data_IF_706223392750
#
_entry.id   IF_706223392750
#
_cell.length_a   1.000
_cell.length_b   1.000
_cell.length_c   1.000
_cell.angle_alpha   90.00
_cell.angle_beta   90.00
_cell.angle_gamma   90.00
#
_symmetry.space_group_name_H-M   'P 1'
#
loop_
_entity.id
_entity.type
_entity.pdbx_description
1 polymer ?
#
# COMPACT_ATOMS: atom_id res chain seq x y z
N UNK A 1 -4.82 20.26 30.07
CA UNK A 1 -5.34 19.45 31.38
C UNK A 1 -6.70 20.35 31.92
N UNK A 2 -8.02 19.41 32.01
CA UNK A 2 -9.13 19.92 32.74
C UNK A 2 -9.61 19.75 34.17
N UNK A 3 -8.09 18.89 34.76
CA UNK A 3 -8.23 19.12 36.42
C UNK A 3 -6.50 20.05 36.60
N UNK A 4 -7.16 20.43 37.78
CA UNK A 4 -6.45 21.64 38.52
C UNK A 4 -5.80 21.01 39.19
N UNK A 5 -4.73 21.05 40.06
CA UNK A 5 -4.08 20.03 40.68
C UNK A 5 -3.41 21.60 42.20
N UNK A 6 -4.09 21.62 43.47
CA UNK A 6 -3.26 22.70 44.45
C UNK A 6 -2.77 21.39 45.31
N UNK A 7 -1.30 22.35 45.27
CA UNK A 7 -0.63 21.81 46.30
C UNK A 7 -0.19 22.70 47.43
N UNK A 8 -0.27 21.77 48.74
CA UNK A 8 -0.38 22.30 49.74
C UNK A 8 0.81 21.92 50.78
N UNK A 9 1.98 22.75 51.31
CA UNK A 9 2.94 22.11 52.52
C UNK A 9 2.18 21.89 53.35
N UNK A 10 2.62 20.37 53.42
CA UNK A 10 2.63 19.96 55.23
C UNK A 10 2.29 20.45 56.23
N UNK A 11 3.64 21.35 56.86
CA UNK A 11 3.78 21.94 57.54
C UNK A 11 3.28 23.38 57.92
N UNK A 12 3.26 24.32 56.80
CA UNK A 12 3.66 25.66 56.59
C UNK A 12 2.24 25.88 56.17
N UNK A 13 0.91 25.08 55.51
CA UNK A 13 -0.04 25.31 54.33
C UNK A 13 0.56 26.16 53.31
N UNK A 14 1.19 26.73 52.62
CA UNK A 14 1.52 27.31 51.47
C UNK A 14 1.11 26.74 50.44
N UNK A 15 0.07 27.50 49.52
CA UNK A 15 0.08 26.57 48.44
C UNK A 15 0.69 26.93 47.15
N UNK A 16 1.01 26.36 45.91
CA UNK A 16 2.01 26.62 44.90
C UNK A 16 1.13 25.64 43.83
N UNK A 17 1.39 26.28 42.57
CA UNK A 17 0.96 25.65 41.50
C UNK A 17 1.72 24.24 41.16
N UNK A 18 0.60 23.64 40.25
CA UNK A 18 1.25 22.09 39.92
C UNK A 18 2.25 21.65 39.25
N UNK A 19 2.46 23.46 38.30
CA UNK A 19 3.77 23.19 37.69
C UNK A 19 5.21 24.22 38.35
N UNK A 20 4.87 24.42 39.44
CA UNK A 20 5.82 24.94 40.33
C UNK A 20 6.42 23.31 41.24
N UNK A 21 5.25 23.07 41.43
CA UNK A 21 5.73 21.69 42.25
C UNK A 21 5.94 20.31 41.65
N UNK A 22 5.84 20.25 40.26
CA UNK A 22 6.57 19.58 39.52
C UNK A 22 8.14 19.92 39.19
N UNK A 23 8.59 20.84 39.55
CA UNK A 23 9.98 21.20 39.45
C UNK A 23 10.42 21.35 40.27
N UNK A 24 10.01 20.86 41.72
CA UNK A 24 10.81 20.49 43.01
C UNK A 24 11.76 19.16 42.80
N UNK A 25 12.16 19.05 43.64
CA UNK A 25 13.25 17.82 43.90
C UNK A 25 12.02 16.87 44.34
N UNK A 26 12.75 15.43 44.39
CA UNK A 26 12.04 14.30 45.09
C UNK A 26 11.40 14.24 46.29
N UNK A 27 12.36 14.92 47.14
CA UNK A 27 12.22 15.19 48.68
C UNK A 27 11.57 16.12 48.91
N UNK A 28 11.50 17.32 48.50
CA UNK A 28 10.58 18.38 48.56
C UNK A 28 8.87 18.19 48.24
N UNK A 29 9.12 17.34 47.49
CA UNK A 29 7.85 17.09 47.03
C UNK A 29 7.26 16.02 48.11
N UNK A 30 7.43 15.57 48.86
CA UNK A 30 7.39 14.86 50.27
C UNK A 30 6.61 15.21 50.85
N UNK A 31 6.90 17.00 51.07
CA UNK A 31 6.40 17.96 52.11
C UNK A 31 5.38 18.32 51.84
N UNK A 32 4.95 18.24 50.09
CA UNK A 32 3.42 19.05 49.56
C UNK A 32 1.94 17.66 49.44
N UNK A 33 1.06 18.21 49.87
CA UNK A 33 -0.04 17.66 49.82
C UNK A 33 -0.96 17.91 48.43
N UNK A 34 -0.90 16.94 47.43
CA UNK A 34 -1.88 16.90 46.30
C UNK A 34 -3.11 17.07 45.89
N UNK A 35 -3.78 17.88 46.13
CA UNK A 35 -5.08 18.19 45.91
C UNK A 35 -5.81 18.32 44.76
N UNK A 36 -6.56 17.30 43.59
CA UNK A 36 -7.25 17.72 42.22
C UNK A 36 -8.36 18.43 42.79
N UNK A 37 -8.08 19.43 42.36
CA UNK A 37 -9.49 20.16 41.86
C UNK A 37 -10.80 19.55 40.61
N UNK A 38 -12.12 19.35 40.52
CA UNK A 38 -12.86 19.22 39.57
C UNK A 38 -12.79 21.15 39.18
N UNK A 39 -12.66 21.43 37.38
CA UNK A 39 -13.50 22.45 37.41
C UNK A 39 -14.23 22.45 36.27
N UNK A 40 -15.59 22.93 36.37
CA UNK A 40 -16.51 22.75 35.69
C UNK A 40 -16.47 24.60 34.33
N UNK A 41 -16.25 23.90 33.34
CA UNK A 41 -16.54 24.96 32.05
C UNK A 41 -17.77 25.41 31.31
N UNK A 42 -18.25 26.50 31.33
CA UNK A 42 -19.06 26.49 30.49
C UNK A 42 -18.19 26.73 28.74
N UNK A 43 -18.47 26.04 28.04
CA UNK A 43 -18.25 25.98 26.86
C UNK A 43 -19.19 26.33 25.16
N UNK A 44 -19.32 26.95 24.46
CA UNK A 44 -19.85 27.39 23.68
C UNK A 44 -19.69 26.70 22.12
N UNK A 45 -20.14 25.93 21.46
CA UNK A 45 -19.90 25.47 20.51
C UNK A 45 -19.67 26.43 19.23
N UNK A 46 -18.91 26.39 18.43
CA UNK A 46 -18.24 27.42 17.74
C UNK A 46 -19.97 27.80 16.88
N UNK A 47 -20.69 27.08 16.75
CA UNK A 47 -21.69 27.22 15.85
C UNK A 47 -22.71 28.57 16.57
N UNK A 48 -22.69 28.22 17.65
CA UNK A 48 -23.56 29.37 18.94
C UNK A 48 -22.76 30.67 19.09
N UNK A 49 -21.82 31.03 18.29
CA UNK A 49 -21.06 32.34 18.30
C UNK A 49 -20.62 32.74 17.23
N UNK A 50 -20.73 33.89 17.02
CA UNK A 50 -20.27 34.99 15.45
C UNK A 50 -19.01 34.65 14.56
N UNK A 51 -18.15 33.77 15.47
CA UNK A 51 -17.15 33.28 14.49
C UNK A 51 -16.78 33.34 13.23
N UNK A 52 -17.81 32.87 12.49
CA UNK A 52 -18.00 33.04 11.33
C UNK A 52 -18.41 34.31 10.80
N UNK A 53 -18.87 34.79 11.01
CA UNK A 53 -19.11 36.57 10.96
C UNK A 53 -17.91 37.61 11.03
N UNK A 54 -17.45 37.18 12.04
CA UNK A 54 -16.22 37.82 12.66
C UNK A 54 -14.94 37.49 11.67
N UNK A 55 -14.67 36.57 11.46
CA UNK A 55 -13.25 36.08 11.36
C UNK A 55 -13.57 34.53 10.52
N UNK A 56 -14.40 34.99 8.83
CA UNK A 56 -14.77 34.07 7.88
C UNK A 56 -13.50 33.18 7.73
N UNK A 57 -12.27 33.36 7.51
CA UNK A 57 -10.69 32.90 7.23
C UNK A 57 -10.63 31.61 8.48
N UNK A 58 -10.68 32.01 9.88
CA UNK A 58 -10.79 31.36 10.39
C UNK A 58 -11.91 30.61 10.73
N UNK A 59 -13.00 30.32 10.26
CA UNK A 59 -13.44 29.65 10.20
C UNK A 59 -13.76 28.15 9.04
N UNK A 60 -13.28 29.18 7.61
CA UNK A 60 -12.57 28.27 7.02
C UNK A 60 -11.69 27.24 7.09
N UNK A 61 -10.41 27.85 7.53
CA UNK A 61 -9.35 26.99 8.76
C UNK A 61 -10.23 25.82 8.97
N UNK A 62 -10.67 26.21 10.15
CA UNK A 62 -11.77 25.08 10.77
C UNK A 62 -12.61 24.08 10.59
N UNK A 63 -13.42 24.40 9.29
CA UNK A 63 -14.16 23.71 8.33
C UNK A 63 -12.93 22.99 7.64
N UNK A 64 -11.90 23.35 7.30
CA UNK A 64 -11.18 22.06 6.51
C UNK A 64 -10.29 21.39 7.33
N UNK A 65 -9.80 22.03 8.56
CA UNK A 65 -8.95 20.99 9.08
C UNK A 65 -10.15 20.14 9.96
N UNK A 66 -11.37 20.32 10.59
CA UNK A 66 -12.05 19.39 11.06
C UNK A 66 -12.97 18.72 9.99
N UNK A 67 -12.63 19.04 8.95
CA UNK A 67 -13.93 18.40 7.77
C UNK A 67 -12.62 16.79 8.04
N UNK A 68 -13.44 15.93 8.53
CA UNK A 68 -13.37 15.03 8.36
C UNK A 68 -12.57 13.85 6.85
N UNK A 69 -11.95 13.67 6.70
CA UNK A 69 -11.71 13.24 5.43
C UNK A 69 -12.46 11.38 6.02
N UNK A 70 -13.60 12.31 5.04
CA UNK A 70 -14.74 11.08 4.95
C UNK A 70 -14.15 9.98 3.91
N UNK A 71 -14.29 8.92 4.34
CA UNK A 71 -14.06 7.96 3.56
C UNK A 71 -14.71 8.02 2.55
N UNK A 72 -14.41 7.95 0.95
CA UNK A 72 -14.87 8.31 -0.03
C UNK A 72 -16.34 7.00 0.11
N UNK A 73 -17.64 8.11 -0.07
CA UNK A 73 -19.18 7.00 -0.16
C UNK A 73 -18.64 6.16 -1.61
N UNK A 74 -18.23 4.87 -1.03
CA UNK A 74 -18.48 3.89 -2.18
C UNK A 74 -18.00 2.70 -1.47
N UNK A 75 -18.45 1.77 -1.63
CA UNK A 75 -18.90 0.86 -1.21
C UNK A 75 -17.21 -0.46 -0.63
N UNK A 76 -16.36 0.55 -0.70
CA UNK A 76 -14.95 -0.06 -0.70
C UNK A 76 -14.32 -0.05 0.59
N UNK A 77 -14.00 -1.72 1.01
CA UNK A 77 -14.33 -1.84 2.40
C UNK A 77 -13.14 -1.59 3.40
N UNK A 78 -12.01 -0.96 2.46
CA UNK A 78 -10.79 -0.80 3.37
C UNK A 78 -10.23 0.27 3.54
N UNK A 79 -9.55 0.24 5.24
CA UNK A 79 -8.95 1.10 5.64
C UNK A 79 -7.73 0.94 6.10
N UNK A 80 -6.70 1.33 4.94
CA UNK A 80 -5.23 0.69 5.08
C UNK A 80 -4.52 0.33 6.40
N UNK A 81 -4.68 1.10 7.32
CA UNK A 81 -3.98 1.16 8.48
C UNK A 81 -4.04 -0.08 9.56
N UNK A 82 -5.62 -0.39 9.16
CA UNK A 82 -6.38 -1.29 10.21
C UNK A 82 -6.19 -2.45 9.25
N UNK A 83 -5.99 -2.66 7.95
CA UNK A 83 -6.09 -3.87 7.34
C UNK A 83 -4.34 -4.51 7.53
N UNK A 84 -3.47 -3.60 7.13
CA UNK A 84 -2.11 -3.53 7.69
C UNK A 84 -1.94 -4.15 9.26
N UNK A 85 -2.66 -3.47 10.04
CA UNK A 85 -2.54 -4.28 10.92
C UNK A 85 -2.91 -5.31 11.40
N UNK A 86 -3.69 -5.81 11.03
CA UNK A 86 -4.51 -7.43 10.57
C UNK A 86 -3.37 -8.09 10.15
N UNK A 87 -2.81 -7.83 8.71
CA UNK A 87 -2.07 -8.46 7.83
C UNK A 87 -1.07 -8.77 8.78
N UNK A 88 -0.22 -7.88 9.39
CA UNK A 88 0.98 -7.76 9.69
C UNK A 88 1.06 -8.14 11.33
N UNK A 89 0.11 -8.29 11.81
CA UNK A 89 -0.36 -9.00 13.48
C UNK A 89 0.12 -7.90 14.43
N UNK A 90 0.24 -6.64 14.01
CA UNK A 90 0.60 -5.64 14.65
C UNK A 90 -0.04 -4.84 15.96
N UNK A 91 -1.06 -5.81 16.37
CA UNK A 91 -2.22 -5.34 17.53
C UNK A 91 -1.69 -6.07 19.13
N UNK A 92 -2.19 -5.95 19.93
CA UNK A 92 -1.91 -6.56 21.27
C UNK A 92 -1.91 -7.93 21.03
N UNK A 93 -2.75 -8.34 20.52
CA UNK A 93 -3.42 -9.79 20.08
C UNK A 93 -3.78 -10.09 18.93
N UNK A 94 -3.37 -11.51 18.34
CA UNK A 94 -3.58 -11.86 17.21
C UNK A 94 -5.10 -11.55 16.34
N UNK A 95 -5.25 -10.70 15.21
CA UNK A 95 -6.64 -10.63 15.18
C UNK A 95 -6.90 -11.69 13.96
N UNK A 96 -7.71 -12.81 14.20
CA UNK A 96 -8.31 -13.60 12.85
C UNK A 96 -9.37 -13.31 12.19
N UNK A 97 -9.69 -12.92 11.07
CA UNK A 97 -10.90 -13.18 10.25
C UNK A 97 -11.02 -14.10 9.74
N UNK A 98 -12.41 -15.11 10.32
CA UNK A 98 -12.74 -16.19 9.81
C UNK A 98 -14.14 -16.40 9.46
N UNK A 99 -14.41 -17.21 8.86
CA UNK A 99 -15.64 -17.63 8.10
C UNK A 99 -16.57 -18.04 9.20
N UNK A 100 -17.62 -16.96 10.21
CA UNK A 100 -18.30 -17.44 11.22
C UNK A 100 -19.30 -16.43 11.39
N UNK A 101 -20.48 -16.36 12.46
CA UNK A 101 -21.41 -15.63 12.35
C UNK A 101 -20.84 -14.64 14.18
N UNK A 102 -20.24 -14.92 14.42
CA UNK A 102 -19.47 -13.96 15.68
C UNK A 102 -18.85 -13.47 15.68
N UNK A 103 -18.28 -12.37 16.29
CA UNK A 103 -17.32 -11.46 16.84
C UNK A 103 -16.73 -12.01 18.33
N UNK A 104 -15.81 -12.27 18.82
CA UNK A 104 -15.48 -11.87 19.78
C UNK A 104 -13.63 -11.77 20.19
N UNK A 105 -13.74 -10.68 21.44
CA UNK A 105 -12.18 -11.41 22.07
C UNK A 105 -12.44 -12.55 22.78
N UNK A 106 -11.15 -13.42 22.72
CA UNK A 106 -11.20 -14.73 23.80
C UNK A 106 -10.18 -14.22 24.61
N UNK A 107 -10.30 -14.09 25.96
CA UNK A 107 -9.63 -13.83 26.91
C UNK A 107 -8.64 -15.29 27.60
N UNK A 108 -9.24 -16.24 27.12
CA UNK A 108 -8.19 -17.18 27.80
C UNK A 108 -6.93 -17.96 26.39
N UNK A 109 -7.28 -16.80 25.02
CA UNK A 109 -6.34 -17.35 24.16
C UNK A 109 -5.42 -16.20 23.70
N UNK A 110 -6.38 -15.01 24.36
CA UNK A 110 -5.81 -13.89 23.92
C UNK A 110 -5.49 -13.47 22.24
N UNK A 111 -6.51 -13.53 22.32
CA UNK A 111 -6.98 -13.49 20.58
C UNK A 111 -8.67 -12.66 20.13
N UNK A 112 -8.51 -11.81 19.38
CA UNK A 112 -9.79 -11.77 18.34
C UNK A 112 -10.16 -12.56 17.74
N UNK A 113 -11.55 -12.95 17.32
CA UNK A 113 -11.69 -13.35 16.39
C UNK A 113 -12.92 -13.01 15.71
N UNK A 114 -12.79 -12.64 14.39
CA UNK A 114 -13.73 -11.51 13.84
C UNK A 114 -14.45 -12.33 12.24
N UNK A 115 -15.59 -12.29 12.19
CA UNK A 115 -16.28 -12.87 10.83
C UNK A 115 -15.37 -12.19 9.34
N UNK A 116 -15.49 -12.84 8.41
CA UNK A 116 -14.98 -12.22 7.18
C UNK A 116 -15.31 -11.23 6.80
N UNK A 117 -14.04 -10.17 6.36
CA UNK A 117 -14.68 -8.45 5.80
C UNK A 117 -15.79 -8.81 4.49
N UNK A 118 -15.73 -9.71 4.04
CA UNK A 118 -16.61 -10.15 2.92
C UNK A 118 -17.92 -10.48 3.59
N UNK A 119 -18.39 -10.92 4.85
CA UNK A 119 -19.87 -11.23 5.63
C UNK A 119 -20.12 -10.21 6.17
N UNK A 120 -20.19 -8.84 5.76
CA UNK A 120 -20.32 -8.09 6.59
C UNK A 120 -21.26 -6.68 5.21
N UNK A 121 -22.01 -6.12 5.57
CA UNK A 121 -22.47 -5.27 4.71
C UNK A 121 -22.05 -4.30 4.32
N UNK A 122 -20.66 -4.02 5.31
CA UNK A 122 -19.86 -2.83 4.59
C UNK A 122 -18.80 -2.56 5.65
N UNK A 123 -17.65 -1.95 5.40
CA UNK A 123 -16.74 -1.87 5.72
C UNK A 123 -16.26 -1.39 6.92
N UNK A 124 -17.11 0.22 6.87
CA UNK A 124 -17.61 0.26 8.41
C UNK A 124 -18.21 -0.82 9.36
N UNK A 125 -19.56 -1.56 9.21
CA UNK A 125 -19.96 -2.79 9.81
C UNK A 125 -18.75 -3.43 10.24
N UNK A 126 -17.87 -3.70 9.48
CA UNK A 126 -16.62 -5.05 9.88
C UNK A 126 -15.61 -3.87 10.73
N UNK A 127 -15.25 -2.53 10.37
CA UNK A 127 -14.67 -2.07 11.45
C UNK A 127 -15.36 -1.47 12.89
N UNK A 128 -16.27 -1.78 12.90
CA UNK A 128 -17.05 -1.21 13.94
C UNK A 128 -17.24 -2.11 15.06
N UNK A 129 -17.22 -3.28 14.52
CA UNK A 129 -17.09 -4.60 14.85
C UNK A 129 -15.83 -4.75 15.53
N UNK A 130 -15.14 -5.11 14.61
CA UNK A 130 -13.27 -5.38 15.39
C UNK A 130 -13.13 -4.12 16.27
N UNK A 131 -13.46 -2.86 16.03
CA UNK A 131 -13.19 -1.78 17.37
C UNK A 131 -13.70 -1.87 18.48
N UNK A 132 -14.56 -3.14 18.57
CA UNK A 132 -15.44 -3.22 19.42
C UNK A 132 -14.62 -4.52 20.28
N UNK A 133 -14.09 -5.65 19.63
CA UNK A 133 -13.37 -6.56 20.43
C UNK A 133 -12.25 -6.20 20.44
N UNK A 134 -11.15 -5.35 19.63
CA UNK A 134 -10.33 -4.46 20.11
C UNK A 134 -10.56 -3.50 21.15
N UNK A 135 -11.48 -3.30 21.42
CA UNK A 135 -11.42 -2.84 23.10
C UNK A 135 -11.61 -3.25 23.77
N UNK A 136 -12.18 -4.63 24.10
CA UNK A 136 -12.35 -5.48 25.07
C UNK A 136 -10.86 -6.19 24.98
N UNK A 137 -9.75 -6.32 23.77
CA UNK A 137 -8.77 -6.98 24.31
C UNK A 137 -7.72 -5.82 24.54
N UNK A 138 -8.04 -4.83 25.42
CA UNK A 138 -7.49 -3.75 25.90
C UNK A 138 -7.36 -3.74 27.17
N UNK A 139 -8.64 -4.18 27.94
CA UNK A 139 -8.65 -5.00 29.13
C UNK A 139 -8.50 -5.83 29.77
N UNK A 140 -7.33 -6.52 29.11
CA UNK A 140 -6.38 -7.86 29.40
C UNK A 140 -5.55 -7.13 30.32
N UNK A 141 -5.09 -8.79 31.31
CA UNK A 141 -3.65 -8.55 32.02
C UNK A 141 -2.52 -7.97 31.28
N UNK A 142 -1.90 -7.38 32.01
CA UNK A 142 -0.80 -6.51 31.27
C UNK A 142 -0.90 -5.38 30.49
N UNK A 143 -2.46 -4.93 30.20
CA UNK A 143 -2.67 -3.86 29.16
C UNK A 143 -3.17 -2.49 30.24
N UNK A 144 -4.64 -2.68 30.10
CA UNK A 144 -5.49 -2.20 31.30
C UNK A 144 -5.77 -2.49 32.70
N UNK A 145 -5.93 -3.75 32.59
CA UNK A 145 -6.32 -4.74 33.60
C UNK A 145 -7.54 -4.71 33.70
N UNK A 146 -8.28 -4.52 33.25
CA UNK A 146 -10.23 -3.99 33.54
C UNK A 146 -11.05 -5.32 33.44
N UNK A 147 -10.52 -6.49 32.95
CA UNK A 147 -11.09 -7.67 32.30
C UNK A 147 -10.92 -8.49 33.53
N UNK A 148 -11.34 -8.83 34.50
CA UNK A 148 -11.95 -9.87 35.81
C UNK A 148 -12.33 -10.98 35.24
N UNK A 149 -12.23 -12.49 35.64
CA UNK A 149 -13.42 -13.72 35.46
C UNK A 149 -14.07 -13.46 36.17
N UNK A 150 -15.19 -12.98 35.56
CA UNK A 150 -16.75 -12.69 36.22
C UNK A 150 -17.51 -13.89 35.26
N UNK A 151 -19.00 -13.74 35.81
CA UNK A 151 -20.22 -14.54 35.17
C UNK A 151 -20.63 -13.87 33.97
N UNK A 152 -20.84 -14.11 32.67
CA UNK A 152 -21.27 -13.53 32.20
C UNK A 152 -23.12 -13.20 32.64
N UNK A 153 -23.21 -11.31 32.00
CA UNK A 153 -24.38 -10.87 32.91
C UNK A 153 -23.98 -10.42 33.82
N UNK A 154 -23.05 -10.42 34.82
CA UNK A 154 -22.41 -9.87 35.99
C UNK A 154 -22.18 -8.39 36.00
N UNK A 155 -22.27 -7.75 37.01
CA UNK A 155 -22.51 -6.16 37.06
C UNK A 155 -21.35 -5.19 36.05
N UNK A 156 -19.72 -6.37 36.50
CA UNK A 156 -18.43 -6.14 35.69
C UNK A 156 -18.88 -6.49 34.30
N UNK A 157 -18.91 -7.60 34.08
CA UNK A 157 -19.62 -7.95 32.72
C UNK A 157 -19.84 -6.50 31.48
N UNK A 158 -20.85 -6.36 32.42
CA UNK A 158 -22.25 -5.04 31.71
C UNK A 158 -21.10 -3.57 31.73
N UNK A 159 -20.37 -3.75 32.87
CA UNK A 159 -19.54 -2.90 32.57
C UNK A 159 -18.36 -2.36 31.51
N UNK A 160 -17.94 -4.02 31.35
CA UNK A 160 -16.94 -3.72 30.28
C UNK A 160 -17.44 -3.89 28.71
N UNK A 161 -18.75 -4.28 28.68
CA UNK A 161 -18.96 -3.58 26.98
C UNK A 161 -19.84 -2.43 27.39
N UNK A 162 -20.38 -1.28 28.31
CA UNK A 162 -20.13 -0.20 28.35
C UNK A 162 -18.87 0.50 27.85
N UNK A 163 -17.82 -0.48 28.05
CA UNK A 163 -16.56 0.29 27.39
C UNK A 163 -16.29 0.02 26.11
N UNK A 164 -16.47 -1.45 25.96
CA UNK A 164 -16.10 -1.82 25.01
C UNK A 164 -17.14 -0.95 23.48
N UNK A 165 -18.37 -0.34 24.09
CA UNK A 165 -19.47 0.25 23.09
C UNK A 165 -19.01 1.41 22.94
N UNK A 166 -18.74 2.08 23.58
CA UNK A 166 -18.32 3.18 23.95
C UNK A 166 -16.96 3.71 22.85
N UNK A 167 -16.21 2.89 23.55
CA UNK A 167 -14.72 2.98 23.01
C UNK A 167 -14.59 2.81 21.26
N UNK A 168 -15.35 2.22 21.15
CA UNK A 168 -15.27 1.65 19.73
C UNK A 168 -16.02 2.95 18.87
N UNK A 169 -17.21 2.97 19.46
CA UNK A 169 -17.43 4.41 19.09
C UNK A 169 -16.69 5.75 18.70
N UNK A 170 -15.83 5.80 19.63
CA UNK A 170 -15.06 7.09 19.99
C UNK A 170 -14.11 6.74 18.72
N UNK A 171 -13.12 5.42 18.54
CA UNK A 171 -12.64 5.25 17.24
C UNK A 171 -12.93 5.04 16.37
N UNK A 172 -14.05 4.85 15.76
CA UNK A 172 -15.45 5.15 14.73
C UNK A 172 -15.40 6.41 14.35
N UNK A 173 -15.96 7.14 15.23
CA UNK A 173 -15.84 8.69 15.30
C UNK A 173 -14.52 9.62 14.95
N UNK A 174 -13.29 9.04 15.59
CA UNK A 174 -12.02 9.43 15.35
C UNK A 174 -11.52 9.36 13.69
N UNK A 175 -12.08 8.17 13.32
CA UNK A 175 -11.62 7.72 11.68
C UNK A 175 -12.99 7.99 10.49
N UNK A 176 -13.89 8.78 10.92
CA UNK A 176 -14.80 9.39 10.18
C UNK A 176 -15.82 8.23 9.95
N UNK A 177 -15.84 7.01 10.56
CA UNK A 177 -16.38 5.92 10.47
C UNK A 177 -17.98 6.13 11.03
N UNK A 178 -19.50 5.46 10.66
CA UNK A 178 -21.06 5.63 11.25
C UNK A 178 -20.56 4.32 12.16
N UNK A 179 -20.56 4.71 13.55
CA UNK A 179 -21.03 3.36 14.23
C UNK A 179 -22.17 3.09 14.48
N UNK A 180 -23.28 2.11 13.84
CA UNK A 180 -24.50 1.78 14.34
C UNK A 180 -24.21 1.10 15.79
N UNK A 181 -25.47 1.19 16.18
CA UNK A 181 -25.69 0.12 18.08
C UNK A 181 -25.67 -0.26 17.52
N UNK A 182 -25.35 -2.17 17.98
CA UNK A 182 -25.98 -3.17 17.78
C UNK A 182 -27.45 -3.28 18.46
N UNK A 183 -28.46 -4.18 18.00
CA UNK A 183 -29.73 -4.53 18.98
C UNK A 183 -29.39 -5.29 19.98
N UNK A 184 -28.15 -6.00 20.08
CA UNK A 184 -27.58 -6.91 21.46
C UNK A 184 -27.28 -6.15 22.35
N UNK A 185 -26.94 -4.51 21.96
CA UNK A 185 -26.26 -3.81 23.03
C UNK A 185 -27.77 -3.13 24.03
N UNK A 186 -28.47 -3.04 23.51
CA UNK A 186 -30.24 -2.68 23.95
C UNK A 186 -29.95 -3.60 25.58
N UNK A 187 -29.83 -5.02 25.72
CA UNK A 187 -30.00 -5.44 26.77
C UNK A 187 -28.87 -5.03 27.98
N UNK A 188 -27.98 -4.50 27.70
CA UNK A 188 -27.02 -3.67 29.01
C UNK A 188 -27.38 -1.97 29.57
N UNK A 189 -28.60 -1.87 28.58
CA UNK A 189 -29.10 -0.50 28.65
C UNK A 189 -29.56 -0.30 29.82
N UNK A 190 -30.29 -1.31 30.34
CA UNK A 190 -31.23 -1.31 31.33
C UNK A 190 -30.12 -1.33 33.07
N UNK A 191 -29.28 -2.05 32.85
CA UNK A 191 -27.68 -2.37 33.80
C UNK A 191 -27.38 -1.11 34.15
N UNK A 192 -26.82 -0.46 32.89
CA UNK A 192 -26.20 0.87 33.18
C UNK A 192 -27.06 1.84 33.58
N UNK A 193 -28.24 1.99 33.52
CA UNK A 193 -29.68 2.63 33.84
C UNK A 193 -29.39 3.01 35.49
N UNK A 194 -29.26 1.30 35.88
CA UNK A 194 -29.25 1.23 37.28
C UNK A 194 -28.08 1.68 38.15
N UNK A 195 -27.35 1.22 37.71
CA UNK A 195 -25.49 1.45 38.03
C UNK A 195 -25.54 3.40 38.04
N UNK A 196 -26.24 3.67 36.97
CA UNK A 196 -26.57 5.34 37.31
C UNK A 196 -26.52 5.45 38.51
N UNK A 197 -28.10 5.42 38.52
CA UNK A 197 -29.33 5.72 39.19
C UNK A 197 -28.31 5.99 41.11
N UNK A 198 -27.89 4.29 41.34
CA UNK A 198 -27.02 3.98 42.36
C UNK A 198 -25.13 4.88 42.38
N UNK A 199 -24.95 5.12 42.00
CA UNK A 199 -23.34 5.85 41.97
C UNK A 199 -23.15 6.41 40.21
N UNK A 200 -23.66 7.88 40.50
CA UNK A 200 -23.13 8.96 39.39
C UNK A 200 -21.84 9.21 39.21
N UNK A 201 -20.54 8.49 40.19
CA UNK A 201 -19.42 8.06 40.02
C UNK A 201 -19.16 7.33 38.84
N UNK A 202 -19.36 6.01 39.08
CA UNK A 202 -19.43 4.63 37.57
C UNK A 202 -19.68 5.48 36.13
N UNK A 203 -20.24 6.52 35.78
CA UNK A 203 -19.86 7.44 34.40
C UNK A 203 -18.96 7.53 34.25
N UNK A 204 -18.18 8.46 35.12
CA UNK A 204 -16.80 9.10 35.20
C UNK A 204 -15.31 7.85 34.87
N UNK A 205 -15.13 6.90 36.18
CA UNK A 205 -14.65 5.89 35.54
C UNK A 205 -14.76 4.88 34.77
N UNK A 206 -15.78 4.73 33.80
CA UNK A 206 -15.74 3.78 32.99
C UNK A 206 -14.95 5.35 31.67
N UNK A 207 -16.24 6.19 31.49
CA UNK A 207 -15.45 7.11 30.40
C UNK A 207 -13.95 7.66 30.45
N UNK A 208 -13.17 7.17 31.87
CA UNK A 208 -11.68 7.12 31.91
C UNK A 208 -11.47 5.71 30.88
N UNK A 209 -12.01 4.83 31.42
CA UNK A 209 -11.57 3.48 30.73
C UNK A 209 -11.89 3.41 29.17
N UNK A 210 -12.45 4.23 28.82
CA UNK A 210 -13.43 3.96 27.23
C UNK A 210 -12.44 4.85 26.57
N UNK A 211 -12.22 6.27 27.30
CA UNK A 211 -10.77 7.00 26.58
C UNK A 211 -9.45 6.70 26.95
N UNK A 212 -9.00 5.64 27.69
CA UNK A 212 -7.67 4.93 27.62
C UNK A 212 -7.58 3.49 26.67
N UNK A 213 -8.94 3.01 26.51
CA UNK A 213 -8.82 1.81 25.68
C UNK A 213 -9.01 2.37 24.37
N UNK A 214 -9.66 3.41 24.05
CA UNK A 214 -9.68 4.25 22.54
C UNK A 214 -8.60 4.85 22.44
N UNK A 215 -7.91 5.84 22.99
CA UNK A 215 -6.33 5.87 22.87
C UNK A 215 -5.53 5.21 22.28
N UNK A 216 -5.49 3.84 22.86
CA UNK A 216 -4.25 3.24 22.41
C UNK A 216 -4.69 2.56 21.21
N UNK A 217 -6.02 1.94 20.70
CA UNK A 217 -6.48 2.10 19.47
C UNK A 217 -5.85 2.67 18.53
N UNK A 218 -6.41 3.84 19.00
CA UNK A 218 -6.03 5.54 18.06
C UNK A 218 -4.49 5.59 17.76
N UNK A 219 -4.24 5.92 18.84
CA UNK A 219 -1.93 5.89 18.70
C UNK A 219 -1.71 4.70 17.47
N UNK A 220 -2.02 3.65 17.80
CA UNK A 220 -1.28 2.69 17.14
C UNK A 220 -1.78 2.98 15.66
N UNK A 221 -3.07 2.88 15.49
CA UNK A 221 -3.28 3.10 14.59
C UNK A 221 -2.95 4.14 13.60
N UNK A 222 -3.23 5.32 14.22
CA UNK A 222 -2.04 6.33 13.63
C UNK A 222 -0.85 6.10 13.57
N UNK A 223 0.02 5.81 14.06
CA UNK A 223 1.12 5.48 14.05
C UNK A 223 1.30 4.28 12.77
N UNK A 224 0.52 3.26 12.99
CA UNK A 224 0.80 2.35 11.25
C UNK A 224 0.31 3.33 9.92
N UNK A 225 -0.56 4.58 10.09
CA UNK A 225 -1.17 5.30 9.19
C UNK A 225 -0.21 6.00 8.63
N UNK A 226 1.12 6.68 10.20
CA UNK A 226 2.03 7.80 9.48
C UNK A 226 3.06 7.03 8.92
N UNK A 227 3.18 5.30 9.38
CA UNK A 227 4.47 4.77 9.05
C UNK A 227 4.35 4.69 6.78
N UNK A 228 2.96 4.11 7.41
CA UNK A 228 2.44 3.90 5.85
C UNK A 228 2.73 5.30 4.42
N UNK A 229 2.36 5.88 5.42
CA UNK A 229 2.48 7.39 4.62
C UNK A 229 3.90 7.79 4.07
N UNK A 230 4.64 7.66 5.13
CA UNK A 230 6.39 7.74 5.08
C UNK A 230 6.71 6.45 4.05
N UNK A 231 6.39 5.48 4.37
CA UNK A 231 6.48 4.67 2.82
C UNK A 231 6.51 4.86 1.64
N UNK A 232 4.92 5.55 1.45
CA UNK A 232 4.52 5.95 -0.21
C UNK A 232 5.20 7.37 -0.06
N UNK A 233 5.50 8.48 0.59
CA UNK A 233 6.19 9.11 0.46
C UNK A 233 7.50 9.34 0.43
N UNK A 234 8.07 8.04 0.95
CA UNK A 234 9.62 7.44 0.55
C UNK A 234 9.67 6.50 -1.06
N UNK A 235 8.31 6.04 -1.23
CA UNK A 235 8.22 5.09 -2.35
C UNK A 235 7.64 6.63 -3.77
N UNK A 236 7.49 7.47 -3.52
CA UNK A 236 7.07 8.74 -4.04
C UNK A 236 7.91 9.79 -4.25
N UNK A 237 8.71 10.07 -3.59
CA UNK A 237 10.04 10.64 -3.10
C UNK A 237 11.54 9.88 -3.78
N UNK A 238 11.23 8.14 -3.70
CA UNK A 238 12.27 7.65 -4.44
C UNK A 238 11.51 7.89 -5.46
N UNK A 239 12.30 8.34 -6.64
CA UNK A 239 12.06 8.03 -7.95
C UNK A 239 12.22 6.37 -8.30
N UNK A 240 10.85 6.15 -8.82
CA UNK A 240 10.10 4.13 -9.09
C UNK A 240 11.73 3.64 -8.93
N UNK A 241 11.23 2.74 -7.65
CA UNK A 241 12.89 2.14 -7.34
C UNK A 241 12.92 1.33 -9.13
N UNK A 242 14.04 1.81 -9.47
CA UNK A 242 14.43 1.55 -10.58
C UNK A 242 14.04 0.10 -10.80
N UNK A 243 13.87 -0.21 -12.13
CA UNK A 243 13.23 -1.84 -12.03
C UNK A 243 14.88 -2.76 -12.51
N UNK A 244 15.41 -3.63 -11.55
CA UNK A 244 16.82 -3.73 -11.32
C UNK A 244 16.82 -5.08 -12.00
N UNK A 245 17.14 -5.69 -12.86
CA UNK A 245 17.60 -6.41 -13.93
C UNK A 245 18.67 -7.64 -13.20
N UNK A 246 18.81 -9.18 -13.30
CA UNK A 246 19.62 -9.32 -12.73
C UNK A 246 20.45 -10.36 -13.99
N UNK A 247 21.64 -10.05 -14.57
CA UNK A 247 22.35 -10.96 -15.52
C UNK A 247 23.64 -12.14 -14.68
N UNK A 248 23.69 -13.05 -15.27
CA UNK A 248 24.63 -14.39 -14.81
C UNK A 248 25.73 -13.83 -15.41
N UNK A 249 26.63 -13.89 -15.17
CA UNK A 249 28.24 -13.66 -15.09
C UNK A 249 29.18 -14.32 -14.94
N UNK A 250 28.50 -15.64 -14.12
CA UNK A 250 29.37 -17.08 -13.72
C UNK A 250 28.40 -18.06 -13.17
N UNK A 251 28.05 -18.95 -13.74
CA UNK A 251 27.24 -20.06 -13.44
C UNK A 251 28.23 -21.10 -12.92
N UNK A 252 28.22 -21.61 -11.64
CA UNK A 252 29.53 -22.58 -10.96
C UNK A 252 28.60 -23.74 -10.94
N UNK A 253 28.90 -24.79 -11.56
CA UNK A 253 28.48 -26.52 -11.30
C UNK A 253 29.43 -27.49 -11.01
N UNK A 254 30.77 -27.72 -11.36
CA UNK A 254 31.77 -28.02 -10.56
C UNK A 254 32.16 -27.73 -9.43
N UNK A 255 32.37 -29.35 -8.82
CA UNK A 255 32.73 -29.10 -7.66
C UNK A 255 33.78 -28.61 -7.14
N UNK A 256 34.91 -28.45 -8.05
CA UNK A 256 35.84 -27.90 -7.63
C UNK A 256 36.22 -25.86 -7.60
N UNK A 257 34.94 -25.42 -8.52
CA UNK A 257 34.66 -23.86 -8.39
C UNK A 257 33.69 -23.63 -7.32
N UNK A 258 32.62 -24.17 -6.90
CA UNK A 258 31.87 -24.52 -5.74
C UNK A 258 32.49 -24.44 -4.41
N UNK A 259 33.43 -25.28 -4.31
CA UNK A 259 34.11 -26.03 -3.03
C UNK A 259 34.54 -24.31 -2.25
N UNK A 260 35.15 -23.60 -2.70
CA UNK A 260 35.76 -22.11 -2.10
C UNK A 260 34.34 -21.68 -1.40
N UNK A 261 33.19 -21.54 -2.13
CA UNK A 261 32.09 -20.92 -1.95
C UNK A 261 31.28 -21.28 -0.92
N UNK A 262 30.94 -22.94 -0.86
CA UNK A 262 30.84 -23.32 0.09
C UNK A 262 31.67 -22.85 1.88
N UNK A 263 32.86 -23.56 1.71
CA UNK A 263 33.58 -23.04 2.28
C UNK A 263 33.62 -21.48 2.77
N UNK A 264 32.63 -20.74 2.95
CA UNK A 264 32.57 -19.59 2.99
C UNK A 264 30.95 -19.55 3.61
N UNK A 265 30.04 -20.14 2.69
CA UNK A 265 29.13 -20.13 3.36
C UNK A 265 28.58 -21.15 4.60
N UNK A 266 28.69 -21.77 4.15
CA UNK A 266 29.00 -23.51 5.66
C UNK A 266 29.51 -22.23 7.06
N UNK A 267 30.55 -21.64 6.92
CA UNK A 267 30.80 -20.62 7.89
C UNK A 267 29.62 -19.57 8.31
N UNK A 268 29.13 -19.16 7.50
CA UNK A 268 27.96 -18.04 7.13
C UNK A 268 28.96 -16.76 7.01
N UNK A 269 30.02 -16.96 7.07
CA UNK A 269 30.71 -15.64 6.04
C UNK A 269 30.26 -15.25 4.68
N UNK A 270 28.81 -14.38 4.54
CA UNK A 270 28.58 -14.14 3.42
C UNK A 270 29.32 -13.43 2.65
N UNK A 271 29.55 -11.98 3.57
CA UNK A 271 30.56 -11.26 3.41
C UNK A 271 32.12 -11.26 2.12
N UNK A 272 32.84 -12.45 3.10
CA UNK A 272 33.86 -13.27 2.22
C UNK A 272 33.66 -14.09 0.84
N UNK A 273 32.32 -14.51 1.40
CA UNK A 273 31.01 -15.41 -0.47
C UNK A 273 31.31 -14.75 -1.16
N UNK A 274 30.84 -13.11 -1.03
CA UNK A 274 30.52 -11.80 -1.72
C UNK A 274 31.69 -11.64 -2.37
N UNK A 275 32.65 -11.49 -1.44
CA UNK A 275 34.29 -10.73 -2.16
C UNK A 275 34.95 -12.09 -3.40
N UNK A 276 34.55 -13.09 -2.82
CA UNK A 276 35.35 -14.24 -3.80
C UNK A 276 34.56 -14.64 -5.36
N UNK A 277 32.82 -14.55 -4.89
CA UNK A 277 32.07 -14.09 -6.31
C UNK A 277 32.77 -12.95 -7.20
N UNK A 278 33.11 -11.71 -6.51
CA UNK A 278 33.21 -10.78 -7.58
C UNK A 278 34.67 -11.46 -8.10
N UNK A 279 35.28 -12.22 -7.62
CA UNK A 279 36.62 -12.69 -8.42
C UNK A 279 36.66 -13.47 -9.65
N UNK A 280 35.24 -14.15 -9.83
CA UNK A 280 34.67 -14.76 -11.09
C UNK A 280 34.16 -13.53 -12.43
N UNK A 281 33.77 -12.38 -12.15
CA UNK A 281 33.70 -11.59 -12.78
C UNK A 281 34.88 -10.88 -14.11
N UNK A 282 34.43 -11.68 -14.66
CA UNK A 282 35.48 -11.22 -16.27
C UNK A 282 35.96 -9.81 -17.10
N UNK A 283 34.99 -9.02 -16.76
CA UNK A 283 34.35 -7.82 -17.16
C UNK A 283 33.48 -7.69 -18.18
N UNK A 284 32.90 -9.04 -18.01
CA UNK A 284 31.50 -8.64 -19.02
C UNK A 284 30.45 -7.84 -18.81
N UNK A 285 29.52 -7.14 -19.71
CA UNK A 285 28.46 -6.66 -19.95
C UNK A 285 27.20 -7.21 -19.67
N UNK A 286 26.36 -6.98 -19.75
CA UNK A 286 24.68 -7.30 -20.23
C UNK A 286 24.71 -8.92 -20.59
N UNK A 287 24.77 -10.04 -19.99
CA UNK A 287 24.80 -11.41 -20.83
C UNK A 287 22.81 -11.39 -21.45
N UNK A 288 22.71 -11.09 -23.18
CA UNK A 288 21.80 -10.63 -23.29
C UNK A 288 20.90 -12.29 -23.41
N UNK A 289 20.98 -13.31 -23.13
CA UNK A 289 20.19 -14.33 -22.94
C UNK A 289 19.97 -15.23 -21.91
N UNK A 290 20.95 -14.44 -20.78
CA UNK A 290 20.64 -14.73 -19.52
C UNK A 290 20.61 -14.10 -18.56
N UNK A 291 19.33 -12.80 -18.72
CA UNK A 291 19.13 -11.91 -18.12
C UNK A 291 17.23 -11.96 -17.46
N UNK A 292 17.59 -11.27 -16.10
CA UNK A 292 16.43 -11.99 -15.67
C UNK A 292 15.60 -10.45 -14.65
N UNK A 293 14.36 -10.70 -14.27
CA UNK A 293 13.92 -9.71 -13.14
C UNK A 293 13.61 -9.66 -12.01
N UNK A 294 14.61 -11.41 -11.17
CA UNK A 294 14.37 -11.81 -10.25
C UNK A 294 15.85 -12.25 -10.31
N UNK A 295 16.63 -12.38 -8.96
CA UNK A 295 17.61 -13.09 -9.41
C UNK A 295 17.30 -14.48 -8.56
N UNK A 296 15.79 -14.80 -8.79
CA UNK A 296 15.64 -16.44 -7.69
C UNK A 296 14.35 -16.80 -8.76
N UNK A 297 15.09 -17.53 -10.28
CA UNK A 297 14.88 -18.21 -11.59
C UNK A 297 13.89 -19.29 -10.91
N UNK A 298 14.59 -20.71 -10.81
CA UNK A 298 14.10 -21.72 -10.76
C UNK A 298 14.20 -22.61 -9.19
N UNK A 299 13.16 -23.28 -9.17
CA UNK A 299 12.68 -23.88 -7.75
C UNK A 299 13.56 -24.52 -7.40
N UNK A 300 14.16 -23.67 -6.26
CA UNK A 300 15.36 -23.91 -5.05
C UNK A 300 16.45 -23.43 -5.09
N UNK A 301 16.30 -22.29 -6.12
CA UNK A 301 17.01 -20.97 -5.69
C UNK A 301 17.05 -20.41 -4.48
N UNK A 302 18.43 -20.06 -4.13
CA UNK A 302 18.34 -19.25 -2.77
C UNK A 302 19.50 -18.31 -2.66
N UNK A 303 19.01 -17.12 -2.84
CA UNK A 303 19.64 -15.26 -2.78
C UNK A 303 20.43 -15.60 -1.08
N UNK A 304 21.72 -15.65 -1.57
CA UNK A 304 22.66 -15.87 -0.47
C UNK A 304 22.68 -14.82 0.10
N UNK A 305 23.57 -13.63 -0.75
CA UNK A 305 23.80 -12.12 -0.35
C UNK A 305 23.27 -11.71 -1.61
N UNK A 306 23.50 -10.35 -1.82
CA UNK A 306 23.81 -9.05 -2.72
C UNK A 306 23.78 -8.24 -1.69
N UNK A 307 25.00 -7.55 -3.10
CA UNK A 307 25.08 -5.78 -2.20
C UNK A 307 24.83 -4.63 -4.08
N UNK A 308 25.36 -3.26 -3.91
CA UNK A 308 25.07 -2.67 -4.81
C UNK A 308 24.86 -2.74 -6.45
N UNK A 309 25.98 -3.99 -6.65
CA UNK A 309 25.90 -4.20 -7.98
C UNK A 309 26.04 -5.87 -8.47
N UNK A 310 26.04 -6.67 -7.10
CA UNK A 310 25.92 -8.30 -7.22
C UNK A 310 25.53 -9.05 -6.86
N UNK A 311 24.70 -10.36 -7.13
CA UNK A 311 23.67 -10.69 -6.88
C UNK A 311 24.20 -12.62 -6.69
N UNK A 312 24.56 -13.24 -5.47
CA UNK A 312 24.87 -14.59 -5.55
C UNK A 312 23.61 -15.52 -5.04
N UNK A 313 23.57 -16.58 -5.92
CA UNK A 313 22.57 -17.02 -5.92
C UNK A 313 22.86 -18.62 -5.79
N UNK A 314 22.16 -19.48 -4.48
CA UNK A 314 22.73 -20.86 -4.29
C UNK A 314 21.49 -22.09 -4.65
N UNK A 315 21.55 -23.00 -5.47
CA UNK A 315 20.81 -23.74 -5.49
C UNK A 315 20.83 -25.28 -5.00
N UNK A 316 20.50 -25.30 -3.98
CA UNK A 316 21.02 -26.78 -3.43
C UNK A 316 19.95 -28.02 -3.92
N UNK A 317 19.25 -27.86 -5.33
CA UNK A 317 17.75 -28.56 -5.32
C UNK A 317 19.15 -29.71 -6.90
N UNK A 318 19.78 -29.18 -7.12
CA UNK A 318 20.51 -29.62 -8.90
C UNK A 318 22.23 -29.48 -7.84
N UNK A 319 22.51 -30.23 -6.58
CA UNK A 319 23.53 -30.87 -6.74
C UNK A 319 24.71 -29.50 -6.08
N UNK A 320 23.90 -28.55 -5.64
CA UNK A 320 25.03 -27.11 -4.86
C UNK A 320 25.32 -26.33 -6.24
N UNK A 321 24.39 -26.10 -6.95
CA UNK A 321 25.44 -24.42 -8.12
C UNK A 321 25.09 -23.55 -7.22
N UNK A 322 26.08 -22.59 -8.26
CA UNK A 322 26.23 -21.29 -7.58
C UNK A 322 25.82 -20.57 -8.89
N UNK A 323 25.30 -19.36 -8.78
CA UNK A 323 25.02 -18.52 -9.93
C UNK A 323 25.52 -16.97 -8.65
N UNK A 324 26.38 -16.39 -10.16
CA UNK A 324 27.35 -14.94 -9.68
C UNK A 324 25.95 -14.38 -10.99
N UNK A 325 25.23 -12.95 -10.09
CA UNK A 325 24.93 -12.31 -10.93
C UNK A 325 25.05 -11.10 -10.82
N UNK A 326 25.24 -9.85 -12.17
CA UNK A 326 25.54 -8.49 -11.70
C UNK A 326 24.30 -7.52 -12.08
N UNK A 327 23.88 -7.06 -11.14
CA UNK A 327 22.66 -5.51 -11.36
C UNK A 327 22.33 -4.35 -12.56
N UNK A 328 21.87 -4.75 -12.88
CA UNK A 328 21.66 -3.45 -14.64
C UNK A 328 20.39 -2.86 -13.75
N UNK A 329 20.22 -1.55 -14.05
CA UNK A 329 18.74 -0.40 -13.62
C UNK A 329 18.59 -0.47 -15.22
N UNK A 330 17.37 -0.31 -15.36
CA UNK A 330 16.26 -0.47 -16.34
C UNK A 330 16.40 0.27 -17.51
N UNK A 331 17.38 1.46 -17.42
CA UNK A 331 17.71 3.06 -18.66
C UNK A 331 19.54 1.68 -18.87
N UNK A 332 20.14 1.45 -18.34
CA UNK A 332 21.22 0.82 -18.33
C UNK A 332 20.70 -0.71 -19.63
N UNK A 333 19.72 -0.93 -19.05
CA UNK A 333 18.99 -2.62 -20.13
C UNK A 333 18.30 -1.18 -21.45
N UNK A 334 17.76 -0.71 -20.79
CA UNK A 334 17.19 0.09 -22.51
C UNK A 334 18.25 0.47 -23.43
N UNK A 335 18.94 1.10 -22.73
CA UNK A 335 20.25 1.96 -23.23
C UNK A 335 21.22 0.49 -23.83
N UNK A 336 21.55 -0.17 -23.25
CA UNK A 336 21.52 -1.95 -24.34
C UNK A 336 21.03 -2.20 -25.29
N UNK A 337 19.85 -2.50 -24.85
CA UNK A 337 18.75 -2.80 -26.75
C UNK A 337 18.77 -1.41 -27.32
N UNK A 338 18.79 -0.47 -27.25
CA UNK A 338 19.06 0.62 -27.97
C UNK A 338 20.56 0.27 -29.11
N UNK A 339 21.56 -0.15 -28.61
CA UNK A 339 22.91 -0.08 -29.07
C UNK A 339 23.37 -1.83 -29.75
N UNK A 340 22.40 -2.42 -28.98
CA UNK A 340 23.08 -4.25 -29.52
C UNK A 340 21.46 -4.69 -30.14
N UNK A 341 20.55 -4.27 -29.91
CA UNK A 341 19.34 -5.27 -30.08
C UNK A 341 19.08 -6.12 -29.15
N UNK A 342 18.06 -7.01 -30.17
CA UNK A 342 17.78 -8.40 -29.42
C UNK A 342 17.66 -9.43 -29.44
N UNK A 343 18.50 -9.39 -30.86
CA UNK A 343 18.85 -10.92 -31.70
C UNK A 343 19.20 -12.15 -31.15
N UNK A 344 19.68 -12.22 -29.88
CA UNK A 344 20.22 -13.38 -29.09
C UNK A 344 19.58 -13.24 -27.59
N UNK A 345 18.43 -11.91 -27.39
CA UNK A 345 17.94 -12.14 -25.85
C UNK A 345 16.91 -13.14 -25.89
N UNK A 346 17.07 -13.58 -24.27
CA UNK A 346 16.09 -13.95 -23.38
C UNK A 346 15.04 -13.16 -23.36
N UNK A 347 13.99 -14.11 -23.19
CA UNK A 347 12.47 -13.46 -22.89
C UNK A 347 12.20 -12.19 -22.39
N UNK A 348 12.84 -12.01 -21.24
CA UNK A 348 13.55 -10.80 -20.17
C UNK A 348 13.33 -9.37 -20.98
N UNK A 349 14.40 -9.31 -22.22
CA UNK A 349 14.91 -8.65 -22.81
C UNK A 349 13.80 -8.37 -24.14
N UNK A 350 13.86 -9.00 -24.72
CA UNK A 350 12.27 -9.28 -25.41
C UNK A 350 11.29 -8.55 -24.88
N UNK A 351 11.01 -8.93 -23.80
CA UNK A 351 9.89 -8.07 -22.51
C UNK A 351 10.19 -6.74 -22.62
N UNK A 352 11.18 -6.15 -22.07
CA UNK A 352 12.17 -5.02 -22.00
C UNK A 352 11.40 -4.19 -23.48
N UNK A 353 12.12 -4.82 -24.84
CA UNK A 353 12.09 -4.28 -25.78
C UNK A 353 10.00 -4.16 -26.64
N UNK A 354 9.84 -5.02 -26.03
CA UNK A 354 8.06 -4.79 -26.20
C UNK A 354 7.44 -3.68 -25.71
N UNK A 355 7.97 -3.55 -24.60
CA UNK A 355 7.48 -2.26 -23.52
C UNK A 355 8.03 -1.14 -24.30
N UNK A 356 9.21 -0.85 -24.44
CA UNK A 356 9.73 0.34 -25.50
C UNK A 356 9.43 0.49 -26.73
N UNK A 357 8.36 -0.57 -27.72
CA UNK A 357 7.86 -0.33 -28.93
C UNK A 357 6.30 0.18 -28.43
N UNK A 358 5.92 -0.32 -27.26
CA UNK A 358 4.42 0.06 -27.62
C UNK A 358 4.43 1.47 -26.99
N UNK A 359 5.82 1.81 -25.98
CA UNK A 359 5.60 3.78 -25.34
C UNK A 359 5.97 4.17 -26.31
N UNK A 360 6.40 3.77 -27.52
CA UNK A 360 6.97 4.51 -29.04
C UNK A 360 5.66 5.09 -30.09
N UNK A 361 4.59 3.93 -30.01
CA UNK A 361 3.58 3.98 -30.35
C UNK A 361 2.46 4.56 -29.99
N UNK A 362 2.46 4.76 -28.67
CA UNK A 362 1.63 5.55 -27.44
C UNK A 362 1.66 6.82 -27.95
N UNK A 363 3.25 7.07 -28.12
CA UNK A 363 3.43 8.77 -28.44
C UNK A 363 3.02 9.07 -29.67
N UNK A 364 2.93 8.92 -30.65
CA UNK A 364 2.45 8.46 -32.15
C UNK A 364 0.82 8.82 -31.99
N UNK A 365 0.49 8.13 -31.52
CA UNK A 365 -1.34 8.11 -31.16
C UNK A 365 -1.61 9.10 -30.35
N UNK A 366 -1.43 9.68 -29.07
CA UNK A 366 -1.30 10.90 -28.70
C UNK A 366 -0.98 12.24 -29.83
N UNK A 367 0.28 12.34 -30.51
CA UNK A 367 0.43 13.24 -31.43
C UNK A 367 -0.70 13.39 -32.76
N UNK A 368 -1.63 12.21 -32.86
CA UNK A 368 -2.72 11.92 -33.50
C UNK A 368 -1.79 12.34 -35.28
N UNK A 369 -0.76 11.77 -35.23
CA UNK A 369 -0.12 11.30 -36.48
C UNK A 369 -0.78 10.27 -37.55
N UNK A 370 -1.49 10.25 -39.05
CA UNK A 370 -1.87 9.66 -39.59
C UNK A 370 -0.44 9.03 -40.44
N UNK A 371 -0.48 7.71 -39.61
CA UNK A 371 0.79 6.93 -40.38
C UNK A 371 1.17 6.39 -41.48
N UNK A 372 0.03 6.42 -42.70
CA UNK A 372 -0.16 6.31 -43.93
C UNK A 372 -1.19 6.67 -44.75
N UNK A 373 -0.71 7.84 -45.84
CA UNK A 373 -1.10 7.92 -47.19
C UNK A 373 -1.73 7.53 -48.42
N UNK A 374 -2.13 6.41 -48.65
CA UNK A 374 -2.24 5.76 -49.56
C UNK A 374 -2.44 6.27 -50.86
N UNK A 375 -2.19 5.79 -51.86
CA UNK A 375 -2.29 6.44 -53.54
C UNK A 375 -3.86 6.52 -53.72
N UNK A 376 -4.89 5.56 -52.98
CA UNK A 376 -6.03 5.98 -53.48
C UNK A 376 -6.97 6.91 -52.70
N UNK A 377 -5.97 7.45 -51.90
CA UNK A 377 -6.94 8.32 -50.77
C UNK A 377 -7.17 8.02 -49.65
N UNK A 378 -6.46 6.67 -49.20
CA UNK A 378 -7.08 6.00 -47.73
C UNK A 378 -6.18 6.24 -46.67
N UNK A 379 -6.68 6.87 -45.90
CA UNK A 379 -5.73 7.06 -44.53
C UNK A 379 -5.63 6.23 -43.22
N UNK A 380 -4.46 5.43 -43.41
CA UNK A 380 -4.38 4.33 -42.33
C UNK A 380 -3.45 4.87 -40.92
N UNK A 381 -4.12 3.85 -39.93
CA UNK A 381 -3.17 4.14 -38.57
C UNK A 381 -2.54 3.02 -38.38
N UNK A 382 -2.00 3.18 -37.51
CA UNK A 382 -0.59 2.30 -37.01
C UNK A 382 -0.87 1.82 -35.26
N UNK A 383 -1.01 0.69 -35.24
CA UNK A 383 -1.23 0.35 -33.78
C UNK A 383 0.45 -0.62 -33.18
N UNK A 384 0.50 -0.92 -32.11
CA UNK A 384 1.57 -1.78 -31.82
C UNK A 384 0.75 -2.99 -30.73
N UNK A 385 0.57 -3.88 -30.99
CA UNK A 385 -0.07 -5.25 -30.56
C UNK A 385 1.28 -5.72 -29.86
N UNK A 386 1.55 -5.84 -28.22
CA UNK A 386 1.90 -5.92 -27.53
C UNK A 386 2.53 -7.65 -26.92
N UNK A 387 1.20 -8.11 -27.12
CA UNK A 387 0.89 -9.50 -27.72
C UNK A 387 1.55 -10.76 -28.62
N UNK A 388 1.11 -9.79 -29.31
CA UNK A 388 1.28 -10.56 -30.69
C UNK A 388 2.37 -10.49 -31.57
N UNK A 389 3.22 -9.11 -31.03
CA UNK A 389 4.42 -8.17 -31.52
C UNK A 389 4.76 -7.73 -33.03
N UNK A 390 3.34 -7.74 -33.39
CA UNK A 390 3.08 -7.20 -34.52
C UNK A 390 2.25 -5.80 -34.31
N UNK A 391 2.67 -5.08 -35.78
CA UNK A 391 2.02 -3.54 -36.04
C UNK A 391 0.43 -3.73 -36.53
N UNK A 392 -0.35 -3.55 -36.19
CA UNK A 392 -1.88 -3.34 -36.96
C UNK A 392 -2.05 -2.93 -37.34
N UNK A 393 -2.47 -2.60 -38.63
CA UNK A 393 -2.75 -1.21 -39.44
C UNK A 393 -4.14 -1.36 -39.94
N UNK A 394 -4.76 -0.18 -40.13
CA UNK A 394 -6.38 0.11 -40.69
C UNK A 394 -7.16 1.08 -40.56
N UNK A 395 -7.96 1.40 -40.13
CA UNK A 395 -9.09 2.91 -40.32
C UNK A 395 -8.84 2.89 -38.98
N UNK A 396 -9.24 3.95 -38.34
CA UNK A 396 -10.19 4.29 -36.86
C UNK A 396 -11.05 4.47 -36.89
N UNK A 397 -12.07 3.55 -35.86
CA UNK A 397 -13.38 3.74 -36.05
C UNK A 397 -13.74 4.10 -34.29
N UNK A 398 -14.63 4.30 -33.91
CA UNK A 398 -15.62 4.43 -32.47
C UNK A 398 -14.96 4.01 -31.37
N UNK A 399 -14.32 2.35 -31.62
CA UNK A 399 -14.05 1.31 -30.89
C UNK A 399 -12.50 1.00 -30.84
N UNK A 400 -11.44 2.45 -31.50
CA UNK A 400 -10.03 1.67 -32.36
C UNK A 400 -9.91 1.36 -33.37
N UNK A 401 -8.76 1.18 -33.34
CA UNK A 401 -8.08 0.78 -35.29
C UNK A 401 -8.49 -0.67 -35.48
N UNK A 402 -9.25 -0.52 -36.65
CA UNK A 402 -9.53 -2.06 -36.69
C UNK A 402 -8.57 -2.80 -37.85
N UNK A 403 -7.50 -3.35 -37.08
CA UNK A 403 -6.27 -4.22 -38.33
C UNK A 403 -6.83 -5.07 -38.88
N UNK A 404 -6.86 -4.26 -40.07
CA UNK A 404 -6.67 -4.94 -41.36
C UNK A 404 -5.54 -5.73 -41.99
N UNK A 405 -4.35 -5.30 -41.85
CA UNK A 405 -2.99 -5.87 -42.32
C UNK A 405 -2.22 -5.89 -40.54
N UNK A 406 -1.47 -7.48 -40.68
CA UNK A 406 -0.80 -7.41 -39.59
C UNK A 406 0.80 -7.48 -39.95
N UNK A 407 1.81 -6.85 -39.25
CA UNK A 407 3.08 -6.79 -40.07
C UNK A 407 3.52 -6.93 -38.64
N UNK A 408 5.49 -7.82 -38.84
CA UNK A 408 5.87 -8.18 -37.33
C UNK A 408 6.79 -6.80 -37.41
N UNK A 409 6.54 -6.82 -36.25
CA UNK A 409 8.10 -5.47 -36.04
C UNK A 409 9.51 -5.97 -35.53
N UNK A 410 10.23 -5.54 -35.88
CA UNK A 410 11.74 -5.62 -35.83
C UNK A 410 12.26 -4.85 -35.03
N UNK A 411 12.92 -5.13 -33.75
CA UNK A 411 12.92 -4.40 -32.19
C UNK A 411 14.59 -3.81 -33.02
N UNK A 412 15.09 -4.76 -33.30
CA UNK A 412 16.73 -4.28 -34.58
C UNK A 412 16.86 -2.97 -35.16
N UNK A 413 15.73 -2.61 -35.92
CA UNK A 413 15.03 -1.56 -36.89
C UNK A 413 14.34 -0.13 -35.73
N UNK A 414 14.83 0.74 -36.60
CA UNK A 414 13.80 2.14 -35.83
C UNK A 414 12.74 1.86 -35.91
N UNK A 415 11.83 2.55 -35.21
CA UNK A 415 10.70 3.00 -36.10
C UNK A 415 10.17 3.04 -36.87
N UNK A 416 11.05 4.33 -37.75
CA UNK A 416 11.13 4.65 -39.09
C UNK A 416 10.98 4.02 -39.81
N UNK A 417 12.24 3.21 -39.60
CA UNK A 417 12.69 1.81 -40.82
C UNK A 417 11.30 0.59 -40.42
N UNK A 418 10.73 0.23 -39.46
CA UNK A 418 9.49 -0.43 -38.84
C UNK A 418 8.55 -0.23 -40.17
N UNK A 419 7.85 1.11 -39.75
CA UNK A 419 7.30 1.72 -40.69
C UNK A 419 7.04 2.04 -42.12
N UNK A 420 8.53 2.55 -42.70
CA UNK A 420 8.77 2.53 -43.97
C UNK A 420 8.67 1.06 -44.60
N UNK A 421 8.99 -0.07 -43.85
CA UNK A 421 8.95 -1.68 -44.05
C UNK A 421 7.35 -1.59 -44.79
N UNK A 422 6.63 -1.44 -43.86
CA UNK A 422 5.29 -1.42 -43.51
C UNK A 422 4.60 -0.88 -44.87
N UNK A 423 4.89 0.56 -44.90
CA UNK A 423 4.59 1.11 -46.34
C UNK A 423 4.68 1.08 -47.40
N UNK A 424 6.04 0.34 -47.58
CA UNK A 424 6.34 -0.21 -48.73
C UNK A 424 5.32 -1.63 -49.34
N UNK A 425 5.34 -2.46 -48.09
CA UNK A 425 4.27 -3.42 -48.27
C UNK A 425 2.70 -3.32 -48.79
N UNK A 426 2.33 -1.76 -48.04
CA UNK A 426 1.08 -1.92 -48.39
C UNK A 426 1.20 -1.17 -49.81
N UNK A 427 1.65 -0.59 -49.88
CA UNK A 427 1.64 0.39 -51.60
C UNK A 427 1.56 -0.25 -52.54
N UNK A 428 2.26 -1.90 -52.94
CA UNK A 428 2.59 -2.82 -53.49
C UNK A 428 1.12 -3.88 -53.52
N UNK A 429 0.32 -3.49 -52.49
CA UNK A 429 -1.34 -4.31 -52.46
C UNK A 429 -2.08 -3.59 -53.76
N UNK A 430 -3.12 -4.19 -53.94
CA UNK A 430 -4.04 -4.41 -55.52
C UNK A 430 -5.19 -3.46 -54.75
N UNK A 431 -5.22 -3.27 -53.54
CA UNK A 431 -6.52 -2.80 -52.75
C UNK A 431 -6.15 -1.39 -52.76
N UNK A 432 -5.04 -0.99 -52.23
CA UNK A 432 -4.38 0.61 -52.30
C UNK A 432 -3.58 1.42 -53.72
N UNK A 433 -3.91 0.35 -54.42
CA UNK A 433 -3.30 1.23 -56.16
C UNK A 433 -3.85 2.25 -56.70
N UNK A 434 -3.81 3.43 -57.31
CA UNK A 434 -4.65 4.60 -57.71
C UNK A 434 -5.53 3.63 -58.76
N UNK A 435 -7.07 3.76 -58.70
CA UNK A 435 -8.19 3.64 -59.41
C UNK A 435 -7.79 4.83 -61.32
N UNK A 436 -7.01 4.21 -62.12
CA UNK A 436 -7.19 4.54 -63.10
C UNK A 436 -8.22 4.92 -63.92
N UNK A 437 -9.38 6.11 -63.50
CA UNK A 437 -10.03 6.79 -64.08
C UNK A 437 -9.73 6.68 -65.79
N UNK A 438 -10.12 5.45 -66.13
CA UNK A 438 -10.44 5.17 -67.44
C UNK A 438 -11.37 6.93 -67.87
N UNK A 439 -11.56 8.06 -67.70
CA UNK A 439 -11.95 8.80 -68.30
C UNK A 439 -12.26 8.76 -70.31
N UNK A 440 -13.90 7.94 -70.09
CA UNK A 440 -14.23 7.87 -71.52
C UNK A 440 -14.45 8.43 -72.27
N UNK A 441 -13.84 8.99 -72.98
CA UNK A 441 -13.53 9.64 -74.73
C UNK A 441 -14.58 9.22 -75.32
N UNK A 442 -15.54 9.46 -75.27
CA UNK A 442 -16.59 8.74 -75.92
C UNK A 442 -17.27 9.98 -76.83
N UNK A 443 -16.18 10.46 -78.10
CA UNK A 443 -17.20 11.32 -78.57
C UNK A 443 -17.87 10.23 -79.99
N UNK A 444 -18.93 11.22 -79.99
CA UNK A 444 -20.21 11.25 -80.66
C UNK A 444 -20.78 11.89 -81.21
N UNK A 445 -20.35 12.58 -82.16
CA UNK A 445 -20.92 13.94 -83.08
C UNK A 445 -22.03 13.16 -83.75
N UNK A 446 -22.98 13.86 -84.13
CA UNK A 446 -24.12 13.24 -85.37
C UNK A 446 -25.65 12.99 -84.78
N UNK A 447 -26.66 13.33 -84.70
CA UNK A 447 -27.23 14.29 -86.29
C UNK A 447 -28.11 15.38 -85.81
#
# INVERSE_FOLDING_TARGET
MLTTFTCIHKDSGEKIKYDDYKKLSDNEKKEYNVYPKMQVFRVFNVAQTNLQEARPELWQKLEKEYSLSKIENGEHFNFAPVDALIKDNLWICPIKPQHQDNAYYSISKNEIVVPEKEQFKSGEAFYGTLFHEMTHSTGAEGVLDRIKPTTFGSAEYAREELVAELGSALVAQRYGMTKHIKEDSCAYLKGWLDELKESPQFIKTTLLDVKRAASLITQKVDKIALELKQNIDEAQTAAPKEKVYYSSVAYLQLTDDTMRLDAFKDKGDYEGLLTLAKEYYDGNGINEEYTYSSPIQNRGDNLLIEDKDFAVVYNGSVGGTYDVMLKFTEKEVRDHIRRYGIERAGDTLKGVAKEMAAEQFAIMTQQKTPAFEMPNGDVLYVSYNKESDMIDVGPVTNAGIVAQHRFPYDHNASLDANLQTVNEKLNDMEEYREELQEAEYGGRMRR
#
